data_IF_145176006178
#
_entry.id   IF_145176006178
#
_cell.length_a   1.000
_cell.length_b   1.000
_cell.length_c   1.000
_cell.angle_alpha   90.00
_cell.angle_beta   90.00
_cell.angle_gamma   90.00
#
_symmetry.space_group_name_H-M   'P 1'
#
loop_
_entity.id
_entity.type
_entity.pdbx_description
1 polymer ?
#
# COMPACT_ATOMS: atom_id res chain seq x y z
N UNK A 1 13.52 -6.36 66.19
CA UNK A 1 14.79 -6.65 65.47
C UNK A 1 14.34 -6.95 63.65
N UNK A 2 13.84 -6.06 63.46
CA UNK A 2 13.82 -6.43 61.49
C UNK A 2 14.10 -5.44 60.67
N UNK A 3 15.19 -5.45 59.29
CA UNK A 3 16.10 -5.21 58.52
C UNK A 3 14.58 -5.07 57.52
N UNK A 4 14.60 -3.97 56.96
CA UNK A 4 13.75 -3.45 55.41
C UNK A 4 14.62 -3.37 54.79
N UNK A 5 14.53 -3.85 53.40
CA UNK A 5 15.25 -4.04 52.49
C UNK A 5 14.18 -3.38 51.28
N UNK A 6 14.95 -1.93 51.39
CA UNK A 6 14.74 -0.93 50.52
C UNK A 6 15.49 -1.34 49.24
N UNK A 7 14.38 -1.65 47.84
CA UNK A 7 15.41 -1.64 46.37
C UNK A 7 14.14 -0.56 45.91
N UNK A 8 15.79 0.26 45.36
CA UNK A 8 15.03 1.54 44.92
C UNK A 8 15.19 0.81 43.23
N UNK A 9 13.96 1.02 42.68
CA UNK A 9 13.68 0.69 41.03
C UNK A 9 13.76 1.88 40.61
N UNK A 10 15.32 2.31 39.78
CA UNK A 10 15.56 2.78 39.06
C UNK A 10 15.27 2.60 37.39
N UNK A 11 14.12 2.94 37.02
CA UNK A 11 13.23 3.46 35.97
C UNK A 11 14.01 4.53 35.26
N UNK A 12 15.09 4.08 34.14
CA UNK A 12 15.24 5.41 33.26
C UNK A 12 13.76 5.53 32.33
N UNK A 13 13.72 7.18 31.95
CA UNK A 13 12.55 7.28 31.27
C UNK A 13 13.15 7.18 29.88
N UNK A 14 11.97 6.39 29.48
CA UNK A 14 11.63 6.05 27.96
C UNK A 14 11.31 7.21 27.34
N UNK A 15 11.73 8.67 27.38
CA UNK A 15 11.27 9.49 26.74
C UNK A 15 12.05 9.91 25.58
N UNK A 16 13.30 9.43 25.48
CA UNK A 16 13.89 9.76 23.94
C UNK A 16 13.43 9.18 22.80
N UNK A 17 12.98 7.94 22.59
CA UNK A 17 12.31 7.41 21.48
C UNK A 17 11.30 8.12 21.24
N UNK A 18 10.29 8.42 21.43
CA UNK A 18 9.22 9.19 20.87
C UNK A 18 9.54 10.88 20.52
N UNK A 19 10.72 11.36 20.88
CA UNK A 19 11.01 12.78 20.28
C UNK A 19 12.01 12.85 19.09
N UNK A 20 12.61 11.93 18.75
CA UNK A 20 13.43 11.22 18.12
C UNK A 20 12.34 11.03 16.91
N UNK A 21 11.06 9.92 17.20
CA UNK A 21 10.38 10.02 16.18
C UNK A 21 9.56 10.52 15.56
N UNK A 22 9.34 11.85 16.48
CA UNK A 22 8.28 12.97 16.05
C UNK A 22 9.07 14.04 15.17
N UNK A 23 10.72 14.08 15.54
CA UNK A 23 11.43 15.13 14.68
C UNK A 23 11.35 14.39 13.37
N UNK A 24 11.47 13.42 13.18
CA UNK A 24 12.06 12.56 11.77
C UNK A 24 10.38 12.73 11.14
N UNK A 25 9.42 12.90 11.65
CA UNK A 25 8.10 12.94 10.97
C UNK A 25 8.08 14.15 10.76
N UNK A 26 8.49 15.04 11.30
CA UNK A 26 8.06 16.46 11.65
C UNK A 26 9.06 16.78 9.94
N UNK A 27 10.41 16.10 10.19
CA UNK A 27 11.55 16.37 9.00
C UNK A 27 10.67 15.69 7.46
N UNK A 28 10.34 14.91 7.83
CA UNK A 28 9.35 14.12 6.20
C UNK A 28 8.33 15.48 5.93
N UNK A 29 7.68 15.40 6.97
CA UNK A 29 6.44 16.69 6.45
C UNK A 29 7.11 17.90 5.76
N UNK A 30 8.16 18.37 6.14
CA UNK A 30 8.65 19.25 5.45
C UNK A 30 9.20 19.21 3.53
N UNK A 31 10.13 18.15 4.13
CA UNK A 31 10.05 17.56 2.74
C UNK A 31 9.16 17.75 1.62
N UNK A 32 7.94 16.45 2.02
CA UNK A 32 6.77 16.61 1.42
C UNK A 32 6.31 17.90 0.97
N UNK A 33 6.46 18.69 1.94
CA UNK A 33 5.99 19.91 1.30
C UNK A 33 6.15 20.90 -0.02
N UNK A 34 7.49 20.74 0.44
CA UNK A 34 8.82 20.99 -0.75
C UNK A 34 8.73 20.51 -1.94
N UNK A 35 8.43 18.90 -1.58
CA UNK A 35 8.38 17.86 -2.49
C UNK A 35 7.12 18.75 -3.64
N UNK A 36 5.67 19.12 -2.96
CA UNK A 36 4.38 18.98 -3.61
C UNK A 36 4.93 20.63 -4.31
N UNK A 37 5.54 21.07 -3.58
CA UNK A 37 5.72 22.39 -4.70
C UNK A 37 6.21 22.25 -5.61
N UNK A 38 7.41 21.59 -5.59
CA UNK A 38 8.49 21.80 -6.82
C UNK A 38 7.71 20.68 -7.82
N UNK A 39 6.90 19.94 -7.88
CA UNK A 39 6.12 19.00 -8.34
C UNK A 39 5.11 20.15 -9.21
N UNK A 40 4.64 21.04 -8.53
CA UNK A 40 3.89 21.84 -9.05
C UNK A 40 4.73 23.07 -10.41
N UNK A 41 5.29 23.13 -9.72
CA UNK A 41 6.05 24.01 -10.47
C UNK A 41 6.88 23.38 -11.09
N UNK A 42 7.31 22.53 -11.70
CA UNK A 42 8.05 21.66 -12.64
C UNK A 42 7.10 21.00 -13.89
N UNK A 43 5.66 20.73 -13.00
CA UNK A 43 4.69 19.78 -14.09
C UNK A 43 3.25 20.14 -14.14
N UNK A 44 2.92 21.55 -13.73
CA UNK A 44 1.84 22.12 -13.96
C UNK A 44 0.97 21.37 -14.91
N UNK A 45 1.65 21.42 -16.35
CA UNK A 45 0.43 21.19 -17.12
C UNK A 45 0.55 19.50 -17.17
N UNK A 46 0.83 18.60 -16.53
CA UNK A 46 0.96 17.31 -16.11
C UNK A 46 -0.12 17.14 -15.50
N UNK A 47 -0.27 18.00 -14.42
CA UNK A 47 -1.03 18.17 -13.01
C UNK A 47 -2.58 17.92 -13.56
N UNK A 48 -2.38 19.42 -14.43
CA UNK A 48 -4.28 19.60 -14.39
C UNK A 48 -4.25 19.23 -15.99
N UNK A 49 -3.64 18.35 -16.93
CA UNK A 49 -3.96 17.24 -17.74
C UNK A 49 -4.73 15.81 -16.80
N UNK A 50 -3.95 15.33 -15.73
CA UNK A 50 -4.14 14.34 -15.02
C UNK A 50 -5.31 14.81 -14.15
N UNK A 51 -5.70 15.95 -13.78
CA UNK A 51 -6.91 16.26 -12.88
C UNK A 51 -7.94 16.20 -14.16
N UNK A 52 -7.66 17.32 -15.18
CA UNK A 52 -9.04 17.14 -16.00
C UNK A 52 -10.02 15.44 -16.62
N UNK A 53 -8.71 14.71 -16.79
CA UNK A 53 -9.23 12.91 -16.96
C UNK A 53 -9.42 12.68 -15.55
N UNK A 54 -9.15 13.33 -14.37
CA UNK A 54 -9.14 12.55 -12.94
C UNK A 54 -11.27 11.96 -13.44
N UNK A 55 -11.60 10.98 -12.67
CA UNK A 55 -12.46 10.07 -12.74
C UNK A 55 -13.17 10.06 -11.45
N UNK A 56 -14.38 9.99 -10.52
CA UNK A 56 -14.90 9.20 -9.55
C UNK A 56 -16.17 8.46 -10.08
N UNK A 57 -15.74 7.52 -8.89
CA UNK A 57 -15.85 5.82 -9.78
C UNK A 57 -16.65 5.74 -8.41
N UNK A 58 -18.37 5.43 -7.87
CA UNK A 58 -19.30 4.97 -7.36
C UNK A 58 -19.83 3.69 -7.32
N UNK A 59 -19.12 2.40 -6.76
CA UNK A 59 -19.75 1.14 -7.06
C UNK A 59 -18.83 0.70 -8.45
N UNK A 60 -18.58 -0.90 -8.50
CA UNK A 60 -18.38 -1.51 -9.84
C UNK A 60 -18.23 -1.42 -10.60
N UNK A 61 -17.98 -0.90 -11.58
CA UNK A 61 -17.79 -0.91 -13.31
C UNK A 61 -18.58 -2.22 -13.62
N UNK A 62 -19.19 -1.72 -14.54
CA UNK A 62 -19.68 -3.35 -15.73
C UNK A 62 -18.70 -3.51 -16.77
N UNK A 63 -17.99 -4.36 -16.62
CA UNK A 63 -17.06 -4.12 -18.02
C UNK A 63 -17.25 -5.46 -18.76
N UNK A 64 -17.73 -5.73 -19.49
CA UNK A 64 -17.70 -6.38 -20.95
C UNK A 64 -16.59 -6.75 -21.58
N UNK A 65 -15.65 -7.64 -21.39
CA UNK A 65 -13.85 -8.10 -21.63
C UNK A 65 -13.84 -9.41 -21.94
N UNK A 66 -13.60 -9.64 -22.80
CA UNK A 66 -12.82 -11.26 -23.04
C UNK A 66 -11.82 -10.91 -22.28
N UNK A 67 -11.78 -11.69 -21.07
CA UNK A 67 -10.76 -11.86 -20.09
C UNK A 67 -9.79 -13.08 -20.28
N UNK A 68 -8.62 -13.10 -19.73
CA UNK A 68 -7.76 -14.03 -19.52
C UNK A 68 -6.82 -14.09 -18.64
N UNK A 69 -6.43 -15.79 -17.59
CA UNK A 69 -5.33 -16.13 -16.37
C UNK A 69 -4.48 -14.76 -16.89
N UNK A 70 -3.91 -14.04 -16.14
CA UNK A 70 -2.80 -13.42 -16.22
C UNK A 70 -1.89 -14.28 -16.10
N UNK A 71 -0.58 -13.41 -16.45
CA UNK A 71 1.15 -14.09 -15.55
C UNK A 71 1.26 -13.29 -14.63
N UNK A 72 1.65 -14.11 -13.15
CA UNK A 72 1.69 -13.23 -11.84
C UNK A 72 3.05 -13.54 -11.34
N UNK A 73 3.46 -11.94 -11.05
CA UNK A 73 4.97 -12.10 -10.59
C UNK A 73 4.97 -11.42 -8.84
N UNK A 74 5.09 -11.76 -8.23
CA UNK A 74 5.40 -11.61 -6.43
C UNK A 74 6.69 -10.92 -6.75
N UNK A 75 7.46 -10.05 -6.33
CA UNK A 75 8.69 -9.35 -5.94
C UNK A 75 8.77 -8.73 -4.77
N UNK A 76 10.19 -9.05 -4.39
CA UNK A 76 10.52 -7.94 -3.25
C UNK A 76 10.63 -6.19 -3.46
N UNK A 77 10.08 -5.24 -3.90
CA UNK A 77 9.94 -4.28 -4.26
C UNK A 77 8.78 -3.46 -4.17
N UNK A 78 9.51 -1.96 -4.13
CA UNK A 78 7.72 -1.10 -3.87
C UNK A 78 7.11 -0.81 -4.92
N UNK A 79 6.24 -0.06 -4.90
CA UNK A 79 5.43 -0.09 -6.48
C UNK A 79 5.57 1.41 -6.94
N UNK A 80 6.59 1.85 -7.08
CA UNK A 80 6.90 2.26 -7.64
C UNK A 80 8.32 2.27 -8.54
N UNK A 81 9.18 1.18 -8.15
CA UNK A 81 10.45 0.43 -8.91
C UNK A 81 9.78 -0.51 -9.96
N UNK A 82 8.46 -1.05 -9.10
CA UNK A 82 7.69 -1.90 -10.35
C UNK A 82 7.25 -0.68 -11.14
N UNK A 83 6.88 0.14 -11.23
CA UNK A 83 6.53 1.03 -12.15
C UNK A 83 7.55 1.67 -13.18
N UNK A 84 8.29 1.91 -12.86
CA UNK A 84 9.88 2.03 -13.51
C UNK A 84 9.78 0.95 -14.39
N UNK A 85 10.07 0.44 -13.86
CA UNK A 85 10.89 -0.92 -14.49
C UNK A 85 9.75 -1.43 -15.52
N UNK A 86 8.62 -1.36 -15.50
CA UNK A 86 7.58 -1.82 -16.30
C UNK A 86 6.61 -1.32 -17.22
N UNK A 87 6.47 0.36 -17.01
CA UNK A 87 5.43 1.26 -17.61
C UNK A 87 6.76 1.83 -18.66
N UNK A 88 5.59 3.13 -19.21
CA UNK A 88 6.01 3.38 -20.07
C UNK A 88 6.66 4.84 -19.79
N UNK A 89 7.74 5.75 -20.81
CA UNK A 89 8.33 7.24 -20.24
C UNK A 89 7.44 7.96 -21.17
N UNK A 90 6.40 7.76 -21.72
CA UNK A 90 5.78 8.75 -22.18
C UNK A 90 3.97 8.68 -22.02
N UNK A 91 3.56 9.76 -21.50
CA UNK A 91 1.98 10.06 -20.96
C UNK A 91 0.72 9.43 -22.10
N UNK A 92 1.21 9.69 -22.95
CA UNK A 92 -0.12 8.69 -24.48
C UNK A 92 0.67 7.69 -24.60
N UNK A 93 1.58 6.76 -23.86
CA UNK A 93 1.61 5.70 -23.95
C UNK A 93 1.46 5.08 -22.84
N UNK A 94 0.64 5.52 -21.93
CA UNK A 94 0.74 4.80 -20.67
C UNK A 94 -0.20 3.69 -20.51
N UNK A 95 0.45 2.58 -20.32
CA UNK A 95 0.15 0.83 -21.02
C UNK A 95 -0.28 0.40 -19.48
N UNK A 96 -0.35 0.83 -18.03
CA UNK A 96 -0.26 0.18 -17.17
C UNK A 96 -1.30 1.13 -15.96
N UNK A 97 -1.57 0.41 -15.35
CA UNK A 97 -2.54 1.14 -13.78
C UNK A 97 -1.42 0.58 -12.73
N UNK A 98 -1.76 1.20 -11.64
CA UNK A 98 -1.04 0.77 -9.98
C UNK A 98 -2.10 1.16 -8.99
N UNK A 99 -2.40 -0.11 -8.40
CA UNK A 99 -3.50 0.30 -7.39
C UNK A 99 -2.94 0.82 -6.24
N UNK A 100 -3.37 1.74 -5.79
CA UNK A 100 -2.85 3.10 -4.82
C UNK A 100 -4.16 2.94 -3.29
N UNK A 101 -2.80 1.88 -2.38
CA UNK A 101 -3.77 1.66 -1.08
C UNK A 101 -4.24 2.66 -0.16
N UNK A 102 -5.06 3.56 -0.82
CA UNK A 102 -5.63 4.97 -0.72
C UNK A 102 -6.07 4.81 0.91
N UNK A 103 -5.90 6.69 1.58
CA UNK A 103 -6.74 6.17 2.57
C UNK A 103 -8.13 6.64 1.87
N UNK A 104 -9.20 6.33 2.51
CA UNK A 104 -10.49 6.82 2.24
C UNK A 104 -10.93 8.40 2.62
N UNK A 105 -10.01 8.59 3.65
CA UNK A 105 -10.88 10.28 3.93
C UNK A 105 -9.69 11.32 4.35
N UNK A 106 -8.55 10.92 3.66
CA UNK A 106 -7.68 12.00 3.26
C UNK A 106 -6.60 12.24 1.73
N UNK A 107 -6.43 13.17 1.62
CA UNK A 107 -5.74 12.81 -0.12
C UNK A 107 -4.38 12.61 0.34
N UNK A 108 -4.08 11.22 -0.76
CA UNK A 108 -2.16 11.12 -0.30
C UNK A 108 -1.99 11.02 1.27
N UNK A 109 -3.25 9.92 1.92
CA UNK A 109 -3.27 9.61 3.14
C UNK A 109 -2.57 10.75 4.25
N UNK A 110 -1.41 10.25 5.00
CA UNK A 110 -0.79 11.12 6.00
C UNK A 110 0.72 11.61 5.27
N UNK A 111 0.85 11.54 3.67
CA UNK A 111 1.76 12.36 3.51
C UNK A 111 2.02 13.83 3.47
N UNK A 112 1.21 14.79 3.84
CA UNK A 112 1.59 16.02 4.32
C UNK A 112 1.91 16.07 5.77
N UNK A 113 1.45 14.96 6.62
CA UNK A 113 2.44 14.86 7.99
C UNK A 113 3.40 13.99 7.90
N UNK A 114 4.14 13.51 6.76
CA UNK A 114 5.31 13.02 7.30
C UNK A 114 5.17 11.11 7.29
N UNK A 115 3.64 10.58 7.18
CA UNK A 115 3.85 9.10 7.45
C UNK A 115 4.38 8.31 6.19
N UNK A 116 4.57 7.24 6.26
CA UNK A 116 5.13 6.21 5.45
C UNK A 116 4.48 5.09 5.23
N UNK A 117 3.73 4.36 4.07
CA UNK A 117 2.93 3.83 3.75
C UNK A 117 3.18 3.89 2.13
N UNK A 118 2.85 2.83 1.34
CA UNK A 118 2.70 2.80 -0.13
C UNK A 118 1.86 4.15 -0.70
N UNK A 119 1.13 4.83 -0.41
CA UNK A 119 0.15 5.62 -0.76
C UNK A 119 1.22 7.02 -0.49
N UNK A 120 1.84 7.16 0.53
CA UNK A 120 2.97 8.66 1.02
C UNK A 120 3.95 8.07 0.03
N UNK A 121 4.48 7.03 -0.78
CA UNK A 121 5.67 6.32 -1.38
C UNK A 121 5.13 6.63 -2.86
N UNK A 122 4.15 6.34 -3.50
CA UNK A 122 3.38 6.84 -4.89
C UNK A 122 3.20 8.48 -4.99
N UNK A 123 3.20 9.36 -3.59
CA UNK A 123 3.09 10.74 -3.56
C UNK A 123 3.87 11.42 -3.59
N UNK A 124 5.21 10.47 -2.96
CA UNK A 124 6.93 11.13 -2.96
C UNK A 124 7.48 11.29 -4.34
N UNK A 125 7.19 10.06 -4.96
CA UNK A 125 7.72 9.54 -6.21
C UNK A 125 7.20 10.66 -7.47
N UNK A 126 6.03 11.36 -7.02
CA UNK A 126 4.90 11.87 -8.40
C UNK A 126 4.40 12.68 -8.11
N UNK A 127 3.74 13.29 -8.99
CA UNK A 127 2.85 14.64 -8.41
C UNK A 127 1.14 14.45 -8.23
N UNK A 128 1.37 12.86 -7.72
CA UNK A 128 -0.02 12.62 -7.30
C UNK A 128 -0.73 13.38 -6.58
N UNK A 129 -0.06 13.67 -5.36
CA UNK A 129 -0.56 14.17 -3.96
C UNK A 129 -1.59 15.95 -5.23
N UNK A 130 -0.55 16.26 -5.54
CA UNK A 130 -0.72 17.86 -6.28
C UNK A 130 -1.76 17.67 -7.00
N UNK A 131 -2.63 15.98 -7.63
CA UNK A 131 -3.68 15.97 -7.90
C UNK A 131 -5.08 15.62 -6.95
N UNK A 132 -4.54 14.74 -6.19
CA UNK A 132 -5.81 14.60 -4.95
C UNK A 132 -5.78 15.65 -4.16
N UNK A 133 -5.28 15.99 -3.52
CA UNK A 133 -5.44 17.65 -2.89
C UNK A 133 -6.62 18.68 -3.57
N UNK A 134 -6.73 18.67 -4.55
CA UNK A 134 -7.89 19.40 -5.54
C UNK A 134 -9.66 18.61 -5.04
N UNK A 135 -9.00 17.07 -5.16
CA UNK A 135 -10.21 17.06 -4.91
C UNK A 135 -10.79 16.41 -2.92
N UNK A 136 -10.49 17.52 -2.45
CA UNK A 136 -10.64 17.80 -0.85
C UNK A 136 -12.42 17.58 -0.82
N UNK A 137 -13.22 17.84 -1.92
CA UNK A 137 -14.71 17.21 -1.51
C UNK A 137 -15.01 16.67 -1.77
N UNK A 138 -14.40 15.13 -2.19
CA UNK A 138 -14.92 13.98 -2.24
C UNK A 138 -14.63 13.13 -1.05
N UNK A 139 -13.42 13.62 -0.62
CA UNK A 139 -12.64 13.27 1.18
C UNK A 139 -13.48 13.55 2.00
N UNK A 140 -14.27 14.84 1.63
CA UNK A 140 -15.77 15.71 2.39
C UNK A 140 -16.53 14.33 2.85
N UNK A 141 -17.18 14.30 1.65
CA UNK A 141 -18.28 12.99 1.56
C UNK A 141 -17.99 11.95 1.97
N UNK A 142 -17.15 11.22 1.66
CA UNK A 142 -16.41 9.68 1.98
C UNK A 142 -16.48 9.84 3.50
N UNK A 143 -16.06 11.07 3.92
CA UNK A 143 -15.37 11.01 5.70
C UNK A 143 -17.31 11.20 6.61
N UNK A 144 -18.26 11.97 5.82
CA UNK A 144 -19.82 11.96 6.23
C UNK A 144 -20.31 11.48 6.00
N UNK A 145 -20.37 10.49 4.84
CA UNK A 145 -22.06 9.66 4.59
C UNK A 145 -21.31 8.20 3.31
N UNK A 146 -20.13 7.73 4.04
CA UNK A 146 -19.76 6.51 3.11
C UNK A 146 -18.78 5.70 4.04
N UNK A 147 -18.60 6.12 5.56
CA UNK A 147 -17.48 5.18 6.50
C UNK A 147 -17.82 3.60 6.39
N UNK A 148 -19.21 3.64 6.76
CA UNK A 148 -19.85 1.90 6.30
C UNK A 148 -19.09 0.98 7.95
N UNK A 149 -19.25 1.72 8.43
CA UNK A 149 -18.38 0.85 10.13
C UNK A 149 -17.00 0.47 9.61
N UNK A 150 -16.32 1.61 8.53
CA UNK A 150 -15.25 1.80 8.49
C UNK A 150 -14.67 0.24 7.57
N UNK A 151 -15.86 -0.19 7.08
CA UNK A 151 -15.75 -0.94 5.52
C UNK A 151 -15.54 0.04 4.49
N UNK A 152 -15.78 0.78 4.98
CA UNK A 152 -15.63 1.92 3.40
C UNK A 152 -16.97 1.60 2.00
N UNK A 153 -17.55 2.29 1.33
CA UNK A 153 -18.31 2.43 -0.14
C UNK A 153 -17.02 1.78 -0.44
N UNK A 154 -17.43 1.43 -1.87
CA UNK A 154 -16.84 1.32 -3.11
C UNK A 154 -17.06 2.09 -4.05
N UNK A 155 -15.94 2.78 -3.50
CA UNK A 155 -15.69 4.45 -4.31
C UNK A 155 -14.41 4.16 -4.51
N UNK A 156 -13.43 5.15 -5.39
CA UNK A 156 -12.35 5.38 -6.15
C UNK A 156 -12.02 6.56 -6.54
N UNK A 157 -11.10 7.39 -6.91
CA UNK A 157 -10.84 7.95 -7.88
C UNK A 157 -10.00 7.38 -8.96
N UNK A 158 -9.96 7.73 -9.69
CA UNK A 158 -8.84 6.85 -11.16
C UNK A 158 -8.07 8.55 -12.08
N UNK A 159 -7.16 7.99 -11.61
CA UNK A 159 -6.33 9.48 -12.11
C UNK A 159 -5.58 8.63 -13.54
N UNK A 160 -5.34 9.34 -14.35
CA UNK A 160 -4.61 8.65 -15.82
C UNK A 160 -2.76 9.35 -15.39
N UNK A 161 -3.00 8.97 -16.17
CA UNK A 161 -1.06 9.31 -16.76
C UNK A 161 -0.63 9.99 -15.79
N UNK A 162 -0.24 9.61 -14.91
CA UNK A 162 0.61 9.94 -13.47
C UNK A 162 2.23 9.25 -13.34
N UNK A 163 3.22 10.84 -13.92
CA UNK A 163 4.76 10.73 -14.20
C UNK A 163 5.44 10.20 -12.43
N UNK A 164 6.08 8.69 -12.18
CA UNK A 164 6.65 9.19 -11.23
C UNK A 164 7.88 8.87 -11.88
N UNK A 165 8.86 9.52 -10.74
CA UNK A 165 10.21 9.21 -11.17
C UNK A 165 11.67 9.27 -10.11
N UNK A 166 12.52 8.21 -9.90
CA UNK A 166 13.12 8.11 -9.54
C UNK A 166 14.72 8.39 -10.39
N UNK A 167 15.89 8.70 -9.06
CA UNK A 167 16.93 8.24 -9.87
C UNK A 167 17.18 8.94 -11.68
N UNK A 168 16.38 10.03 -11.88
CA UNK A 168 16.80 10.22 -13.65
C UNK A 168 15.54 9.08 -14.16
N UNK A 169 14.96 8.21 -13.96
CA UNK A 169 14.26 7.40 -14.55
C UNK A 169 12.96 7.82 -13.92
N UNK A 170 11.55 7.85 -15.19
CA UNK A 170 10.59 8.13 -15.24
C UNK A 170 9.27 6.97 -15.87
N UNK A 171 8.43 6.43 -15.38
CA UNK A 171 7.24 5.99 -15.89
C UNK A 171 6.31 6.83 -15.76
N UNK A 172 4.84 6.35 -16.65
CA UNK A 172 3.85 6.71 -16.33
C UNK A 172 3.21 5.69 -16.01
N UNK A 173 1.63 5.82 -15.12
CA UNK A 173 0.62 5.06 -15.07
C UNK A 173 -0.69 5.64 -14.50
N UNK A 174 -1.35 4.96 -14.93
CA UNK A 174 -2.82 5.26 -14.32
C UNK A 174 -3.37 4.55 -12.91
N UNK A 175 -3.39 5.92 -12.29
CA UNK A 175 -3.73 5.18 -10.40
C UNK A 175 -5.05 5.04 -9.80
N UNK A 176 -5.26 3.80 -9.47
CA UNK A 176 -6.13 3.35 -8.94
C UNK A 176 -6.51 3.79 -7.83
N UNK A 177 -7.01 5.20 -6.88
CA UNK A 177 -6.99 5.24 -5.52
C UNK A 177 -8.45 4.66 -4.89
N UNK A 178 -7.91 3.19 -4.28
CA UNK A 178 -8.98 2.50 -3.89
C UNK A 178 -8.65 2.37 -2.14
N UNK A 179 -9.25 2.56 -1.71
CA UNK A 179 -9.25 2.10 0.46
C UNK A 179 -9.46 0.76 0.37
N UNK A 180 -8.93 0.15 1.04
CA UNK A 180 -9.11 -1.27 1.73
C UNK A 180 -10.01 -0.97 2.88
N UNK A 181 -10.65 -2.28 3.23
CA UNK A 181 -11.67 -1.47 4.37
C UNK A 181 -10.74 -1.82 5.55
N UNK A 182 -10.84 -0.94 6.42
CA UNK A 182 -10.31 -0.83 7.97
C UNK A 182 -10.27 -1.95 8.83
N UNK A 183 -9.90 -2.90 8.72
CA UNK A 183 -10.46 -4.54 9.45
C UNK A 183 -9.96 -3.99 10.84
N UNK A 184 -8.98 -3.75 11.23
CA UNK A 184 -8.87 -3.03 12.94
C UNK A 184 -9.63 -2.57 13.28
N UNK A 185 -10.22 -0.97 12.48
CA UNK A 185 -11.34 0.05 13.34
C UNK A 185 -12.27 -0.91 13.09
N UNK A 186 -12.75 -1.67 12.16
CA UNK A 186 -14.24 -2.06 12.30
C UNK A 186 -14.57 -3.32 13.43
N UNK A 187 -13.25 -3.80 13.79
CA UNK A 187 -13.44 -5.22 14.60
C UNK A 187 -13.75 -4.13 15.99
N UNK A 188 -12.69 -3.19 16.54
CA UNK A 188 -12.68 -2.15 17.38
C UNK A 188 -13.84 -1.50 17.56
N UNK A 189 -13.82 -0.91 16.88
CA UNK A 189 -15.09 0.45 17.47
C UNK A 189 -16.30 -0.19 16.65
N UNK A 190 -16.67 -1.28 16.04
CA UNK A 190 -18.23 -1.47 15.59
C UNK A 190 -18.18 -3.00 15.47
N UNK A 191 -17.48 -3.60 16.67
CA UNK A 191 -17.61 -5.64 16.30
C UNK A 191 -17.96 -6.11 15.52
N UNK A 192 -17.58 -5.96 14.06
CA UNK A 192 -17.86 -6.21 12.24
C UNK A 192 -17.24 -7.36 12.89
N UNK A 193 -17.90 -8.59 12.34
CA UNK A 193 -17.32 -10.27 12.48
C UNK A 193 -16.63 -10.20 11.16
N UNK A 194 -15.86 -11.57 11.14
CA UNK A 194 -14.82 -12.09 10.23
C UNK A 194 -15.56 -12.41 8.95
N UNK A 195 -16.81 -12.78 8.84
CA UNK A 195 -17.50 -13.09 7.61
C UNK A 195 -17.91 -11.48 7.10
N UNK A 196 -18.47 -10.74 7.84
CA UNK A 196 -18.81 -9.36 7.00
C UNK A 196 -17.56 -8.56 6.66
N UNK A 197 -16.69 -8.74 7.13
CA UNK A 197 -14.89 -7.95 6.87
C UNK A 197 -14.39 -8.72 5.78
N UNK A 198 -14.58 -10.18 5.27
CA UNK A 198 -14.02 -11.27 4.64
C UNK A 198 -14.61 -10.56 3.03
N UNK A 199 -15.96 -10.82 3.28
CA UNK A 199 -17.09 -10.26 2.15
C UNK A 199 -16.62 -8.63 1.62
N UNK A 200 -16.63 -7.87 2.69
CA UNK A 200 -16.55 -6.59 2.18
C UNK A 200 -14.67 -6.53 1.33
N UNK A 201 -13.50 -7.32 2.04
CA UNK A 201 -12.63 -7.02 1.27
C UNK A 201 -12.89 -7.94 -0.16
N UNK A 202 -13.27 -9.09 -0.22
CA UNK A 202 -13.28 -9.47 -1.48
C UNK A 202 -14.36 -8.76 -2.32
N UNK A 203 -15.45 -8.15 -1.80
CA UNK A 203 -15.87 -6.84 -3.01
C UNK A 203 -15.23 -6.11 -3.38
N UNK A 204 -14.10 -5.77 -2.54
CA UNK A 204 -13.08 -4.36 -2.53
C UNK A 204 -12.59 -5.23 -3.68
N UNK A 205 -11.62 -5.83 -3.63
CA UNK A 205 -10.46 -6.82 -4.79
C UNK A 205 -11.19 -7.04 -6.10
N UNK A 206 -12.79 -7.45 -6.11
CA UNK A 206 -13.31 -7.34 -7.21
C UNK A 206 -13.64 -5.70 -7.77
N UNK A 207 -13.71 -4.75 -6.92
CA UNK A 207 -14.05 -3.48 -7.66
C UNK A 207 -12.54 -2.92 -8.19
N UNK A 208 -11.73 -2.77 -7.00
CA UNK A 208 -10.39 -2.68 -7.62
C UNK A 208 -9.84 -3.29 -9.41
N UNK A 209 -10.00 -4.66 -9.19
CA UNK A 209 -9.80 -5.05 -10.29
C UNK A 209 -10.62 -4.96 -11.80
N UNK A 210 -11.81 -4.76 -11.37
CA UNK A 210 -12.63 -3.65 -12.44
C UNK A 210 -12.68 -2.57 -13.09
N UNK A 211 -12.31 -1.86 -11.52
CA UNK A 211 -11.68 -0.84 -12.35
C UNK A 211 -10.01 -0.32 -13.32
N UNK A 212 -9.56 -1.58 -13.09
CA UNK A 212 -8.26 -1.97 -14.00
C UNK A 212 -8.99 -1.96 -15.45
N UNK A 213 -9.71 -3.37 -15.53
CA UNK A 213 -10.77 -3.96 -16.55
C UNK A 213 -11.53 -2.40 -17.50
N UNK A 214 -11.83 -1.73 -16.79
CA UNK A 214 -12.38 -0.04 -17.64
C UNK A 214 -11.35 0.28 -18.31
N UNK A 215 -10.12 0.48 -17.58
CA UNK A 215 -9.21 1.28 -18.43
C UNK A 215 -8.45 0.44 -19.39
N UNK A 216 -8.77 -0.72 -19.83
CA UNK A 216 -8.28 -2.07 -20.87
C UNK A 216 -6.62 -2.15 -20.64
N UNK A 217 -6.00 -1.75 -19.83
CA UNK A 217 -4.35 -1.97 -19.58
C UNK A 217 -4.08 -3.57 -19.63
N UNK A 218 -3.09 -3.79 -20.21
CA UNK A 218 -2.84 -5.05 -20.27
C UNK A 218 -1.53 -5.08 -18.83
N UNK A 219 -1.20 -4.47 -18.49
CA UNK A 219 -0.19 -4.60 -17.18
C UNK A 219 -0.92 -3.75 -15.96
N UNK A 220 -1.04 -4.46 -15.00
CA UNK A 220 -1.79 -3.75 -13.16
C UNK A 220 -0.42 -4.43 -12.45
N UNK A 221 -0.12 -3.51 -11.32
CA UNK A 221 0.46 -3.24 -10.33
C UNK A 221 -0.18 -2.93 -9.02
N UNK A 222 0.08 -4.56 -8.88
CA UNK A 222 -0.85 -4.52 -7.17
C UNK A 222 0.28 -4.58 -5.77
N UNK A 223 -0.19 -5.37 -4.83
CA UNK A 223 0.99 -5.34 -3.66
C UNK A 223 0.03 -5.68 -2.25
N UNK A 224 0.78 -5.28 -1.50
CA UNK A 224 -0.18 -6.36 0.15
C UNK A 224 -1.34 -5.15 0.55
N UNK A 225 -2.29 -4.95 -0.50
CA UNK A 225 -3.81 -4.36 -0.08
C UNK A 225 -4.08 -4.54 1.26
N UNK A 226 -4.20 -3.21 1.97
CA UNK A 226 -4.52 -3.65 3.49
C UNK A 226 -3.89 -3.96 4.49
N UNK A 227 -3.21 -4.94 3.88
CA UNK A 227 -2.25 -5.50 5.20
C UNK A 227 -1.13 -4.79 6.23
N UNK A 228 -1.07 -3.63 5.98
CA UNK A 228 -0.27 -2.64 7.00
C UNK A 228 -1.23 -2.10 8.04
N UNK A 229 -1.20 -0.84 8.24
CA UNK A 229 -2.32 -0.39 9.34
C UNK A 229 -3.75 -0.51 9.35
N UNK A 230 -4.28 -1.10 8.92
CA UNK A 230 -5.97 -1.36 7.80
C UNK A 230 -5.99 -3.04 8.97
N UNK A 231 -4.96 -3.83 9.24
CA UNK A 231 -4.81 -5.18 9.54
C UNK A 231 -5.37 -6.72 9.00
N UNK A 232 -5.28 -6.31 7.88
CA UNK A 232 -5.86 -7.80 6.83
C UNK A 232 -4.18 -8.60 6.70
N UNK A 233 -4.61 -10.01 7.37
CA UNK A 233 -3.52 -11.19 7.15
C UNK A 233 -3.29 -11.05 5.66
N UNK A 234 -2.09 -11.17 5.26
CA UNK A 234 -1.15 -11.30 3.90
C UNK A 234 -2.36 -12.64 3.32
N UNK A 235 -2.46 -13.98 3.96
CA UNK A 235 -2.54 -14.44 3.10
C UNK A 235 -4.35 -14.68 3.05
N UNK A 236 -5.03 -14.24 3.78
CA UNK A 236 -6.39 -13.85 3.38
C UNK A 236 -6.19 -13.25 2.12
N UNK A 237 -5.74 -12.35 1.96
CA UNK A 237 -6.18 -10.97 1.31
C UNK A 237 -4.99 -11.72 -0.34
N UNK A 238 -4.21 -12.72 0.12
CA UNK A 238 -3.63 -13.27 -1.02
C UNK A 238 -4.29 -13.75 -1.83
N UNK A 239 -4.80 -14.70 -1.44
CA UNK A 239 -6.09 -16.25 -1.81
C UNK A 239 -6.86 -15.25 -2.79
N UNK A 240 -7.89 -13.59 -2.13
CA UNK A 240 -9.14 -13.49 -2.56
C UNK A 240 -7.90 -13.12 -3.80
N UNK A 241 -7.20 -12.35 -4.32
CA UNK A 241 -6.76 -11.70 -5.76
C UNK A 241 -6.20 -12.69 -6.43
N UNK A 242 -5.85 -13.95 -5.94
CA UNK A 242 -5.47 -15.31 -6.48
C UNK A 242 -6.86 -16.11 -6.75
N UNK A 243 -7.89 -16.17 -6.37
CA UNK A 243 -9.25 -16.46 -6.94
C UNK A 243 -10.13 -15.73 -7.62
N UNK A 244 -9.82 -14.50 -7.98
CA UNK A 244 -10.86 -13.62 -8.42
C UNK A 244 -9.37 -13.40 -10.28
N UNK A 245 -8.35 -13.06 -9.75
CA UNK A 245 -7.32 -13.22 -11.26
C UNK A 245 -7.00 -14.63 -12.14
N UNK A 246 -7.38 -16.03 -11.35
CA UNK A 246 -8.02 -17.66 -11.58
C UNK A 246 -9.03 -17.30 -12.28
N UNK A 247 -9.72 -16.76 -12.43
CA UNK A 247 -11.03 -16.97 -12.82
C UNK A 247 -11.04 -16.68 -14.75
N UNK A 248 -10.00 -16.14 -14.84
CA UNK A 248 -9.41 -16.16 -16.09
C UNK A 248 -10.85 -14.62 -17.10
N UNK A 249 -11.22 -13.67 -16.09
CA UNK A 249 -12.54 -13.01 -15.93
C UNK A 249 -11.50 -11.37 -16.24
N UNK A 250 -10.09 -11.38 -16.43
CA UNK A 250 -9.74 -9.82 -16.30
C UNK A 250 -9.22 -9.51 -17.68
N UNK A 251 -8.93 -8.24 -17.83
CA UNK A 251 -8.25 -7.71 -19.45
C UNK A 251 -6.72 -7.84 -18.81
N UNK A 252 -6.13 -7.60 -17.80
CA UNK A 252 -4.87 -7.86 -17.34
C UNK A 252 -3.87 -8.71 -17.89
N UNK A 253 -2.69 -9.08 -18.50
CA UNK A 253 -2.13 -10.23 -19.17
C UNK A 253 -0.95 -10.20 -18.28
N UNK A 254 -0.38 -9.14 -17.54
CA UNK A 254 0.46 -8.78 -16.52
C UNK A 254 0.35 -7.97 -15.20
N UNK A 255 0.29 -9.20 -13.88
CA UNK A 255 0.08 -8.64 -12.83
C UNK A 255 1.56 -8.93 -12.25
N UNK A 256 2.18 -7.94 -11.40
CA UNK A 256 3.13 -7.53 -10.59
C UNK A 256 2.49 -7.33 -9.13
N UNK A 257 2.64 -8.05 -8.06
CA UNK A 257 2.65 -7.83 -6.49
C UNK A 257 4.33 -7.50 -6.40
N UNK A 258 3.70 -6.34 -6.13
CA UNK A 258 5.04 -5.07 -5.56
C UNK A 258 4.97 -5.40 -3.70
N UNK A 259 5.73 -6.69 -3.71
CA UNK A 259 5.55 -6.47 -1.91
C UNK A 259 6.64 -6.56 -1.40
N UNK A 260 7.60 -5.27 -0.92
CA UNK A 260 8.50 -5.09 -0.31
C UNK A 260 8.82 -5.90 1.13
N UNK A 261 10.02 -6.33 1.33
CA UNK A 261 10.10 -7.44 2.65
C UNK A 261 10.44 -6.28 3.61
N UNK A 262 9.32 -6.44 4.64
CA UNK A 262 9.24 -5.98 5.63
C UNK A 262 10.29 -6.77 6.71
N UNK A 263 10.62 -5.62 7.75
CA UNK A 263 11.38 -6.45 8.67
C UNK A 263 11.04 -7.34 9.74
N UNK A 264 9.08 -7.31 10.34
CA UNK A 264 8.61 -7.52 10.80
C UNK A 264 7.35 -7.85 10.40
N UNK A 265 7.20 -8.40 9.20
CA UNK A 265 5.99 -8.72 8.37
C UNK A 265 6.07 -9.88 7.60
N UNK A 266 5.11 -10.56 7.31
CA UNK A 266 5.28 -11.68 6.32
C UNK A 266 4.49 -11.28 5.25
N UNK A 267 4.33 -10.61 4.75
CA UNK A 267 3.04 -9.85 3.72
C UNK A 267 4.25 -10.76 2.48
N UNK A 268 5.50 -10.19 2.48
CA UNK A 268 6.31 -10.91 0.78
C UNK A 268 5.77 -12.47 0.68
N UNK A 269 6.40 -13.38 2.04
CA UNK A 269 6.26 -15.08 1.84
C UNK A 269 4.85 -15.32 1.88
N UNK A 270 3.76 -14.76 2.54
CA UNK A 270 2.35 -15.13 2.42
C UNK A 270 2.02 -15.06 0.59
N UNK A 271 2.43 -13.92 0.47
CA UNK A 271 1.97 -13.62 -1.38
C UNK A 271 2.31 -14.02 -2.31
N UNK A 272 3.74 -14.98 -1.92
CA UNK A 272 4.25 -15.88 -2.75
C UNK A 272 4.33 -16.90 -2.46
N UNK A 273 3.88 -17.41 -1.56
CA UNK A 273 3.35 -18.85 -0.52
C UNK A 273 1.86 -18.97 -1.81
N UNK A 274 0.69 -18.21 -1.55
CA UNK A 274 -0.45 -18.06 -2.46
C UNK A 274 -0.37 -18.01 -3.98
N UNK A 275 0.40 -16.95 -4.65
CA UNK A 275 1.02 -17.65 -5.64
C UNK A 275 1.74 -18.54 -6.38
N UNK A 276 2.36 -19.63 -5.70
CA UNK A 276 3.19 -20.21 -6.09
C UNK A 276 3.22 -21.20 -6.88
N UNK A 277 1.74 -21.44 -7.66
CA UNK A 277 1.20 -23.03 -7.62
C UNK A 277 -0.04 -21.93 -9.20
N UNK A 278 -0.17 -20.34 -9.17
CA UNK A 278 -1.06 -20.07 -9.92
C UNK A 278 -1.28 -20.66 -11.04
N UNK A 279 -2.38 -20.57 -11.62
CA UNK A 279 -3.42 -20.32 -11.02
C UNK A 279 -3.88 -21.11 -10.25
N UNK A 280 -3.83 -22.05 -10.10
CA UNK A 280 -3.99 -23.22 -8.88
C UNK A 280 -3.80 -22.87 -7.03
N UNK A 281 -4.45 -23.55 -6.11
CA UNK A 281 -4.59 -22.89 -5.11
C UNK A 281 -3.43 -24.13 -4.45
N UNK A 282 -2.10 -23.77 -3.90
CA UNK A 282 -1.32 -24.49 -3.63
C UNK A 282 -2.20 -25.08 -2.18
N UNK A 283 -1.57 -26.39 -2.44
CA UNK A 283 -2.31 -27.04 -1.38
C UNK A 283 -1.58 -27.08 0.09
N UNK A 284 -0.01 -26.83 0.16
CA UNK A 284 0.33 -26.67 1.19
C UNK A 284 -0.32 -25.66 2.04
N UNK A 285 -0.73 -25.39 3.54
CA UNK A 285 -0.66 -24.38 4.42
C UNK A 285 1.12 -23.34 4.51
N UNK A 286 0.18 -22.11 4.55
CA UNK A 286 1.60 -21.39 4.66
C UNK A 286 1.58 -21.81 6.15
N UNK A 287 3.65 -21.99 6.15
CA UNK A 287 4.02 -22.13 7.54
C UNK A 287 5.06 -20.94 8.09
N UNK A 288 4.68 -20.69 9.16
CA UNK A 288 5.63 -19.56 9.47
C UNK A 288 7.19 -19.57 9.03
N UNK A 289 7.86 -19.31 8.94
CA UNK A 289 9.47 -19.63 8.79
C UNK A 289 10.16 -19.46 10.56
N UNK A 290 10.35 -20.89 11.12
CA UNK A 290 11.14 -20.93 12.36
C UNK A 290 12.38 -19.66 12.16
N UNK A 291 12.56 -19.00 12.57
CA UNK A 291 13.62 -18.06 12.86
C UNK A 291 14.80 -18.52 14.08
N UNK A 292 15.42 -19.49 13.07
CA UNK A 292 16.54 -20.16 14.49
C UNK A 292 17.06 -18.84 14.84
N UNK A 293 17.08 -17.99 15.76
CA UNK A 293 17.78 -17.41 16.63
C UNK A 293 19.33 -18.00 16.99
N UNK A 294 20.31 -17.82 16.32
CA UNK A 294 21.05 -18.06 16.79
C UNK A 294 21.75 -17.19 17.99
N UNK A 295 21.77 -17.67 19.17
CA UNK A 295 21.98 -17.32 20.37
C UNK A 295 23.37 -15.89 20.09
N UNK A 296 22.86 -15.14 20.09
CA UNK A 296 24.06 -13.52 20.29
C UNK A 296 25.13 -14.28 21.19
N UNK A 297 26.15 -14.59 20.55
CA UNK A 297 27.37 -14.89 20.98
C UNK A 297 27.54 -13.63 21.80
N UNK A 298 27.63 -13.02 22.73
CA UNK A 298 27.90 -11.80 23.49
C UNK A 298 29.93 -12.01 23.33
N UNK A 299 30.10 -11.60 22.46
CA UNK A 299 31.78 -11.18 22.22
C UNK A 299 31.55 -9.80 23.38
N UNK A 300 32.38 -10.88 24.31
CA UNK A 300 32.86 -9.71 25.02
C UNK A 300 33.67 -8.66 24.97
N UNK A 301 33.01 -7.25 24.89
CA UNK A 301 33.48 -5.96 24.43
C UNK A 301 34.91 -5.62 25.40
N UNK A 302 35.04 -6.30 26.61
CA UNK A 302 36.25 -6.15 27.43
C UNK A 302 37.28 -6.67 27.46
N UNK A 303 38.12 -7.29 26.20
CA UNK A 303 38.72 -8.10 25.87
C UNK A 303 39.88 -7.08 25.30
N UNK A 304 40.40 -6.05 26.11
CA UNK A 304 41.59 -5.04 25.77
C UNK A 304 43.04 -5.63 25.79
N UNK A 305 42.73 -6.56 26.17
CA UNK A 305 44.12 -7.88 26.58
C UNK A 305 44.51 -8.08 24.62
N UNK A 306 43.74 -8.09 23.56
CA UNK A 306 44.02 -8.18 22.54
C UNK A 306 44.62 -7.36 21.94
N UNK A 307 44.84 -5.88 22.31
CA UNK A 307 45.19 -4.95 21.87
C UNK A 307 46.90 -4.25 22.63
N UNK A 308 47.26 -5.39 23.29
CA UNK A 308 48.93 -5.20 23.82
C UNK A 308 49.32 -6.43 23.37
#
# INVERSE_FOLDING_TARGET
MAFGNNRSDTGRPRAGRSGERDNRKAERARKNELHTKDMEDAYAKDIERSFAGLRTVDGSPKVEAEGCVPSVAVIDQDAVTAILENGRGRAQFCDMAVLDFASFTSPGGGYIRGSVAQEESLCMESYLYNVLKRKEDWYVENRRRNINCNLYKNRALVVPAVRFGRDRVHAYADVLVVAAPNARRAREEYNVDKETLERAMRERVRFALSLADELGHEKLVLGAFGCGVFGWDASVVAEMFREELGLGAHVAKQVVFAVPKGRFDENLPKFAHAFAMFPDKNPQAYATPVVEVKPVVEEDEDDWRKYL
#
